data_IF_310797520436
#
_entry.id   IF_310797520436
#
_cell.length_a   1.000
_cell.length_b   1.000
_cell.length_c   1.000
_cell.angle_alpha   90.00
_cell.angle_beta   90.00
_cell.angle_gamma   90.00
#
_symmetry.space_group_name_H-M   'P 1'
#
loop_
_entity.id
_entity.type
_entity.pdbx_description
1 polymer ?
#
# COMPACT_ATOMS: atom_id res chain seq x y z
N UNK A 1 4.62 2.01 -4.10
CA UNK A 1 5.24 1.66 -5.17
C UNK A 1 6.87 1.78 -5.00
N UNK A 2 8.24 1.05 -5.49
CA UNK A 2 9.20 1.07 -5.46
C UNK A 2 10.17 1.74 -6.81
N UNK A 3 10.59 2.90 -6.09
CA UNK A 3 11.49 3.42 -7.64
C UNK A 3 12.73 2.81 -7.40
N UNK A 4 13.00 2.55 -8.99
CA UNK A 4 14.01 1.50 -9.46
C UNK A 4 15.09 2.50 -9.72
N UNK A 5 14.38 3.55 -10.32
CA UNK A 5 15.67 4.52 -11.13
C UNK A 5 14.80 6.02 -10.67
N UNK A 6 15.79 6.75 -10.72
CA UNK A 6 15.69 8.22 -11.35
C UNK A 6 16.72 8.87 -12.64
N UNK A 7 16.00 9.23 -13.47
CA UNK A 7 16.41 10.23 -14.82
C UNK A 7 17.92 9.15 -14.83
N UNK A 8 17.84 7.86 -15.28
CA UNK A 8 18.48 6.77 -15.54
C UNK A 8 19.38 6.12 -14.12
N UNK A 9 19.40 6.97 -12.99
CA UNK A 9 20.49 6.51 -12.25
C UNK A 9 19.88 5.43 -11.17
N UNK A 10 20.08 4.46 -10.91
CA UNK A 10 19.68 3.64 -9.97
C UNK A 10 19.72 3.76 -8.64
N UNK A 11 18.22 3.55 -7.84
CA UNK A 11 18.62 4.15 -6.86
C UNK A 11 18.57 2.99 -5.44
N UNK A 12 19.28 1.83 -5.74
CA UNK A 12 19.76 0.69 -5.15
C UNK A 12 21.00 1.52 -4.11
N UNK A 13 20.72 1.14 -2.79
CA UNK A 13 22.01 1.40 -2.03
C UNK A 13 21.73 2.86 -1.67
N UNK A 14 20.69 3.83 -2.40
CA UNK A 14 20.24 5.26 -1.66
C UNK A 14 19.39 5.08 -0.51
N UNK A 15 20.30 5.94 0.37
CA UNK A 15 19.39 6.53 1.86
C UNK A 15 18.42 7.30 1.50
N UNK A 16 17.59 7.73 2.18
CA UNK A 16 16.32 8.96 2.20
C UNK A 16 16.86 10.24 1.70
N UNK A 17 17.99 10.91 2.36
CA UNK A 17 18.83 12.12 1.82
C UNK A 17 19.59 11.99 0.63
N UNK A 18 19.43 11.28 0.27
CA UNK A 18 20.23 10.94 -1.93
C UNK A 18 19.60 11.28 -2.24
N UNK A 19 18.52 10.18 -2.04
CA UNK A 19 16.80 10.00 -2.87
C UNK A 19 16.49 11.61 -2.79
N UNK A 20 16.30 12.17 -1.50
CA UNK A 20 15.54 13.55 -2.02
C UNK A 20 16.40 14.54 -2.63
N UNK A 21 17.67 14.65 -2.55
CA UNK A 21 18.32 15.57 -2.80
C UNK A 21 18.62 15.23 -4.39
N UNK A 22 18.39 13.98 -4.84
CA UNK A 22 18.26 14.01 -6.57
C UNK A 22 16.98 14.47 -7.14
N UNK A 23 16.05 14.03 -6.39
CA UNK A 23 14.77 14.81 -6.59
C UNK A 23 14.65 16.66 -6.85
N UNK A 24 15.16 16.98 -5.86
CA UNK A 24 15.43 18.28 -5.77
C UNK A 24 16.18 19.19 -6.67
N UNK A 25 17.26 17.96 -6.98
CA UNK A 25 18.24 19.22 -8.46
C UNK A 25 18.00 18.12 -9.64
N UNK A 26 16.75 17.58 -9.77
CA UNK A 26 16.04 16.80 -10.99
C UNK A 26 15.89 18.22 -11.89
N UNK A 27 15.48 18.38 -13.04
CA UNK A 27 14.88 19.43 -14.29
C UNK A 27 13.18 19.75 -14.00
N UNK A 28 13.32 20.74 -13.50
CA UNK A 28 11.83 21.03 -12.93
C UNK A 28 10.36 20.74 -14.38
N UNK A 29 11.20 20.91 -15.13
CA UNK A 29 10.23 20.77 -16.46
C UNK A 29 10.00 18.44 -16.97
N UNK A 30 10.86 17.68 -16.57
CA UNK A 30 10.54 16.20 -16.48
C UNK A 30 11.38 15.60 -15.70
N UNK A 31 10.93 14.80 -15.18
CA UNK A 31 11.90 13.57 -13.96
C UNK A 31 11.32 12.30 -14.91
N UNK A 32 12.16 11.43 -14.97
CA UNK A 32 11.91 10.13 -15.57
C UNK A 32 11.84 9.17 -14.66
N UNK A 33 11.00 8.34 -14.13
CA UNK A 33 11.50 7.40 -13.08
C UNK A 33 10.99 6.15 -13.85
N UNK A 34 11.37 4.65 -12.94
CA UNK A 34 11.34 3.37 -13.05
C UNK A 34 10.62 3.22 -11.98
N UNK A 35 9.39 2.28 -12.47
CA UNK A 35 9.02 2.44 -10.77
C UNK A 35 8.50 0.77 -10.83
N UNK A 36 8.19 -0.15 -10.04
CA UNK A 36 7.78 -1.32 -9.81
C UNK A 36 6.56 -1.01 -9.10
N UNK A 37 5.34 -1.52 -9.30
CA UNK A 37 4.07 -1.41 -8.63
C UNK A 37 3.81 -2.08 -6.96
N UNK A 38 3.58 -1.42 -6.46
CA UNK A 38 2.78 -1.75 -5.08
C UNK A 38 3.72 -3.11 -4.42
N UNK A 39 5.17 -4.13 -4.65
CA UNK A 39 5.60 -4.69 -4.45
C UNK A 39 5.33 -5.28 -3.01
N UNK A 40 4.96 -4.41 -2.07
CA UNK A 40 4.16 -5.24 -1.17
C UNK A 40 2.61 -5.21 -0.74
N UNK A 41 2.40 -4.91 -1.81
CA UNK A 41 0.63 -4.84 -1.67
C UNK A 41 0.19 -6.22 -1.68
N UNK A 42 -0.86 -6.47 -1.58
CA UNK A 42 -1.35 -8.15 -1.57
C UNK A 42 -2.92 -7.53 -1.75
N UNK A 43 -3.98 -8.08 -2.91
CA UNK A 43 -4.95 -8.05 -2.86
C UNK A 43 -5.97 -9.44 -2.56
N UNK A 44 -6.85 -9.04 -1.29
CA UNK A 44 -7.95 -10.12 -0.58
C UNK A 44 -9.30 -9.58 -1.31
N UNK A 45 -9.94 -10.49 -1.52
CA UNK A 45 -11.37 -10.22 -2.00
C UNK A 45 -12.34 -11.56 -1.33
N UNK A 46 -13.36 -10.20 -0.51
CA UNK A 46 -14.39 -10.89 0.68
C UNK A 46 -15.60 -10.72 0.30
N UNK A 47 -16.36 -11.59 0.69
CA UNK A 47 -17.80 -11.40 0.52
C UNK A 47 -18.56 -10.71 2.27
N UNK A 48 -19.57 -9.96 1.67
CA UNK A 48 -20.32 -9.44 2.99
C UNK A 48 -21.61 -10.75 3.22
N UNK A 49 -21.50 -10.96 4.35
CA UNK A 49 -22.51 -11.61 5.14
C UNK A 49 -24.00 -11.15 5.02
N UNK A 50 -24.71 -11.92 5.62
CA UNK A 50 -26.43 -11.22 5.57
C UNK A 50 -26.82 -10.25 6.69
N UNK A 51 -24.69 -9.75 7.61
CA UNK A 51 -25.36 -8.49 8.17
C UNK A 51 -24.45 -7.38 7.71
N UNK A 52 -23.94 -7.64 6.35
CA UNK A 52 -23.29 -6.78 5.79
C UNK A 52 -22.08 -6.43 5.88
N UNK A 53 -21.15 -7.49 6.74
CA UNK A 53 -19.60 -7.31 7.54
C UNK A 53 -19.35 -8.69 6.57
N UNK A 54 -18.10 -7.96 6.51
CA UNK A 54 -16.76 -8.89 5.95
C UNK A 54 -15.73 -9.90 7.04
N UNK A 55 -15.57 -8.91 8.46
CA UNK A 55 -15.54 -9.98 9.67
C UNK A 55 -13.96 -9.43 10.28
N UNK A 56 -13.49 -7.89 9.98
CA UNK A 56 -12.29 -7.41 10.59
C UNK A 56 -12.46 -6.37 11.19
N UNK A 57 -11.25 -5.65 12.16
CA UNK A 57 -11.70 -4.30 12.78
C UNK A 57 -10.27 -3.74 12.69
N UNK A 58 -10.60 -2.73 12.26
CA UNK A 58 -9.31 -1.76 11.83
C UNK A 58 -9.62 -0.17 12.54
N UNK A 59 -8.61 0.02 13.39
CA UNK A 59 -7.88 0.99 14.07
C UNK A 59 -6.74 2.30 12.92
N UNK A 60 -7.08 3.23 12.78
CA UNK A 60 -6.37 4.34 12.04
C UNK A 60 -5.39 3.52 10.92
N UNK A 61 -6.06 2.95 9.90
CA UNK A 61 -6.09 2.17 8.75
C UNK A 61 -5.60 1.08 8.91
N UNK A 62 -5.29 0.80 10.05
CA UNK A 62 -4.67 -1.26 10.25
C UNK A 62 -5.14 -1.73 10.83
N UNK A 63 -5.33 -3.20 10.24
CA UNK A 63 -6.25 -4.23 10.86
C UNK A 63 -5.62 -4.75 12.12
N UNK A 64 -6.34 -4.79 13.09
CA UNK A 64 -6.28 -5.14 14.15
C UNK A 64 -6.52 -6.54 14.79
N UNK A 65 -7.89 -6.92 14.16
CA UNK A 65 -8.47 -8.23 14.00
C UNK A 65 -9.16 -8.87 13.14
N UNK A 66 -9.92 -10.22 13.60
CA UNK A 66 -10.13 -10.76 12.87
C UNK A 66 -11.25 -11.44 13.29
N UNK A 67 -12.74 -11.44 13.08
CA UNK A 67 -13.72 -12.27 13.22
C UNK A 67 -13.53 -13.41 12.91
N UNK A 68 -13.80 -14.75 13.80
CA UNK A 68 -13.86 -15.87 13.83
C UNK A 68 -15.08 -16.40 12.60
N UNK A 69 -14.76 -17.44 11.83
CA UNK A 69 -16.22 -17.49 10.89
C UNK A 69 -16.07 -16.64 9.77
N UNK A 70 -15.95 -15.70 9.78
CA UNK A 70 -15.83 -14.86 8.78
C UNK A 70 -15.16 -14.87 7.74
N UNK A 71 -15.69 -13.86 6.26
CA UNK A 71 -15.15 -13.68 4.79
C UNK A 71 -13.44 -13.57 5.20
N UNK A 72 -13.19 -12.37 6.02
CA UNK A 72 -11.81 -12.02 5.94
C UNK A 72 -10.81 -13.50 6.57
N UNK A 73 -11.48 -14.01 7.50
CA UNK A 73 -10.61 -15.51 8.52
C UNK A 73 -10.26 -16.38 6.80
N UNK A 74 -11.33 -16.60 6.47
CA UNK A 74 -11.37 -17.70 5.24
C UNK A 74 -10.64 -17.29 4.34
N UNK A 75 -10.35 -15.75 3.68
CA UNK A 75 -9.56 -15.79 2.69
C UNK A 75 -8.05 -15.01 3.32
N UNK A 76 -7.65 -15.72 4.70
CA UNK A 76 -6.35 -15.74 5.34
C UNK A 76 -5.89 -13.73 4.85
N UNK A 77 -6.80 -12.92 5.46
CA UNK A 77 -6.61 -11.69 5.63
C UNK A 77 -5.80 -11.93 7.13
N UNK A 78 -4.54 -10.69 7.06
CA UNK A 78 -3.43 -10.31 7.92
C UNK A 78 -3.82 -9.63 9.15
N UNK A 79 -3.34 -9.38 10.07
CA UNK A 79 -3.80 -8.28 11.01
C UNK A 79 -2.37 -7.21 10.76
N UNK A 80 -2.17 -6.38 10.95
CA UNK A 80 -0.89 -5.27 11.26
C UNK A 80 -0.49 -5.28 9.98
N UNK A 81 -1.52 -5.48 9.15
CA UNK A 81 -1.62 -4.71 7.58
C UNK A 81 -2.97 -3.56 7.60
N UNK A 82 -1.82 -3.01 6.76
CA UNK A 82 -2.78 -1.19 6.51
C UNK A 82 -3.55 -1.68 5.77
N UNK A 83 -4.81 -1.12 4.81
CA UNK A 83 -5.57 -1.29 4.05
C UNK A 83 -4.89 -0.10 3.39
N UNK A 84 -4.75 -0.11 1.98
CA UNK A 84 -4.31 1.25 0.79
C UNK A 84 -5.38 0.92 -0.10
N UNK A 85 -6.48 0.35 -0.02
CA UNK A 85 -7.42 0.91 -1.25
C UNK A 85 -8.92 -0.22 -0.69
N UNK A 86 -9.74 0.07 -0.93
CA UNK A 86 -10.99 -0.95 -0.85
C UNK A 86 -11.54 -0.32 -2.38
N UNK A 87 -12.34 -1.46 -3.18
CA UNK A 87 -12.50 -1.57 -4.60
C UNK A 87 -12.14 -0.37 -5.35
N UNK A 88 -10.32 -0.41 -5.36
CA UNK A 88 -9.83 0.67 -6.44
C UNK A 88 -9.95 1.86 -5.62
N UNK A 89 -10.55 1.87 -4.69
CA UNK A 89 -10.36 3.60 -4.08
C UNK A 89 -9.44 3.35 -3.42
N UNK A 90 -8.31 4.49 -2.95
CA UNK A 90 -7.89 4.68 -2.09
C UNK A 90 -8.03 5.08 -0.43
N UNK A 91 -7.40 4.71 -0.01
CA UNK A 91 -8.04 4.78 1.69
C UNK A 91 -6.96 5.63 2.52
N UNK A 92 -5.59 5.83 1.64
CA UNK A 92 -4.75 6.16 2.84
C UNK A 92 -4.52 7.47 2.87
N UNK A 93 -4.77 7.66 4.41
CA UNK A 93 -4.91 8.86 5.00
C UNK A 93 -6.21 9.44 5.28
N UNK A 94 -6.94 8.50 4.86
CA UNK A 94 -8.21 8.96 5.45
C UNK A 94 -8.78 8.81 6.99
N UNK A 95 -9.67 10.00 7.67
CA UNK A 95 -9.32 10.10 9.07
C UNK A 95 -10.71 9.05 8.76
#
# INVERSE_FOLDING_TARGET
>A
DQILQIDGKNCAGWNIEKAKRVLKKASPEKIVMVVRDRPFQRTVTMHKDSSGHVGFVIKRGQITSLARDSSAARNGLLTKHYICEVNGQNVIGLK
#
